data_IF_180482589845
#
_entry.id   IF_180482589845
#
_cell.length_a   1.000
_cell.length_b   1.000
_cell.length_c   1.000
_cell.angle_alpha   90.00
_cell.angle_beta   90.00
_cell.angle_gamma   90.00
#
_symmetry.space_group_name_H-M   'P 1'
#
loop_
_entity.id
_entity.type
_entity.pdbx_description
1 polymer ?
#
# COMPACT_ATOMS: atom_id res chain seq x y z
N UNK A 1 19.26 -4.88 20.63
CA UNK A 1 19.58 -5.82 19.36
C UNK A 1 18.16 -6.34 18.33
N UNK A 2 17.25 -6.21 19.51
CA UNK A 2 15.54 -6.73 19.00
C UNK A 2 15.54 -5.49 18.02
N UNK A 3 15.29 -4.37 17.78
CA UNK A 3 15.07 -3.14 17.44
C UNK A 3 15.40 -3.15 15.96
N UNK A 4 16.83 -3.02 15.66
CA UNK A 4 17.44 -3.39 14.43
C UNK A 4 17.05 -4.70 13.50
N UNK A 5 16.90 -6.00 13.78
CA UNK A 5 16.10 -7.09 13.22
C UNK A 5 15.18 -7.10 13.00
N UNK A 6 13.79 -6.54 13.89
CA UNK A 6 12.96 -5.98 13.72
C UNK A 6 12.65 -5.01 12.07
N UNK A 7 13.48 -4.06 12.26
CA UNK A 7 13.29 -3.44 11.11
C UNK A 7 13.51 -3.85 9.85
N UNK A 8 15.16 -4.60 9.81
CA UNK A 8 15.53 -5.52 8.61
C UNK A 8 14.23 -6.56 8.38
N UNK A 9 14.07 -7.32 9.07
CA UNK A 9 12.61 -8.40 8.79
C UNK A 9 11.56 -7.44 8.30
N UNK A 10 10.89 -5.96 8.71
CA UNK A 10 10.22 -5.35 7.54
C UNK A 10 10.44 -4.78 6.80
N UNK A 11 11.31 -4.07 6.50
CA UNK A 11 12.19 -4.02 5.44
C UNK A 11 12.01 -5.12 4.64
N UNK A 12 12.36 -6.24 4.79
CA UNK A 12 12.08 -7.93 3.58
C UNK A 12 11.18 -7.75 3.08
N UNK A 13 10.21 -7.61 4.54
CA UNK A 13 8.78 -8.35 4.04
C UNK A 13 8.34 -7.20 3.40
N UNK A 14 8.42 -5.62 3.65
CA UNK A 14 8.04 -4.73 2.43
C UNK A 14 8.19 -4.83 1.09
N UNK A 15 9.54 -5.64 0.72
CA UNK A 15 10.04 -5.64 -0.13
C UNK A 15 9.64 -7.03 -1.04
N UNK A 16 9.43 -7.82 -0.30
CA UNK A 16 8.57 -9.04 -1.03
C UNK A 16 7.21 -9.39 -1.11
N UNK A 17 6.62 -8.15 -0.48
CA UNK A 17 5.21 -7.52 -0.23
C UNK A 17 4.73 -6.80 -1.85
N UNK A 18 5.63 -5.70 -1.91
CA UNK A 18 5.52 -5.21 -3.25
C UNK A 18 5.58 -5.79 -4.60
N UNK A 19 6.94 -6.75 -4.78
CA UNK A 19 6.95 -7.21 -5.70
C UNK A 19 6.09 -8.33 -5.93
N UNK A 20 5.81 -9.38 -4.67
CA UNK A 20 4.69 -10.16 -4.64
C UNK A 20 3.20 -9.77 -5.52
N UNK A 21 3.08 -8.51 -4.94
CA UNK A 21 1.91 -7.86 -5.25
C UNK A 21 1.79 -7.31 -6.49
N UNK A 22 2.91 -6.62 -6.84
CA UNK A 22 3.39 -6.31 -8.79
C UNK A 22 2.74 -7.83 -9.59
N UNK A 23 3.48 -9.14 -9.37
CA UNK A 23 3.61 -10.12 -9.73
C UNK A 23 2.04 -10.97 -9.72
N UNK A 24 0.88 -10.92 -8.40
CA UNK A 24 -0.14 -10.98 -8.16
C UNK A 24 -0.91 -10.31 -8.78
N UNK A 25 -0.79 -8.83 -9.57
CA UNK A 25 -1.24 -8.64 -10.42
C UNK A 25 -1.73 -9.07 -11.82
N UNK A 26 -0.80 -9.93 -11.83
CA UNK A 26 -0.40 -10.33 -13.22
C UNK A 26 -0.78 -12.15 -13.42
N UNK A 27 -0.09 -12.71 -11.80
CA UNK A 27 -0.32 -13.94 -11.57
C UNK A 27 -1.43 -14.62 -10.07
N UNK A 28 -2.37 -15.31 -10.22
CA UNK A 28 -3.08 -15.26 -9.03
C UNK A 28 -2.00 -16.22 -7.83
N UNK A 29 -1.56 -16.73 -8.77
CA UNK A 29 -0.60 -17.46 -7.73
C UNK A 29 0.38 -16.97 -6.52
N UNK A 30 0.36 -15.79 -6.94
CA UNK A 30 1.56 -15.12 -5.77
C UNK A 30 0.67 -14.41 -4.98
N UNK A 31 -0.31 -14.03 -5.13
CA UNK A 31 -1.46 -13.79 -3.87
C UNK A 31 -1.29 -13.70 -3.02
N UNK A 32 -1.01 -15.34 -2.44
CA UNK A 32 -0.39 -15.49 -0.77
C UNK A 32 0.93 -15.61 -0.49
N UNK A 33 1.77 -15.64 -1.10
CA UNK A 33 2.66 -14.65 -0.80
C UNK A 33 2.86 -13.31 -0.63
N UNK A 34 2.20 -12.56 -1.89
CA UNK A 34 2.04 -10.86 -0.76
C UNK A 34 1.11 -10.96 0.24
N UNK A 35 0.07 -11.54 0.33
CA UNK A 35 -0.41 -11.16 1.39
C UNK A 35 0.20 -12.20 2.77
N UNK A 36 1.12 -12.88 3.47
CA UNK A 36 1.40 -13.12 4.07
C UNK A 36 2.76 -11.97 4.74
N UNK A 37 3.72 -11.69 3.46
CA UNK A 37 4.60 -10.59 3.43
C UNK A 37 3.76 -9.49 4.07
N UNK A 38 2.68 -8.89 3.50
CA UNK A 38 2.16 -7.74 3.93
C UNK A 38 1.69 -7.77 5.66
N UNK A 39 1.18 -9.21 6.12
CA UNK A 39 0.95 -9.12 7.37
C UNK A 39 2.41 -8.83 7.84
N UNK A 40 3.18 -9.77 7.61
CA UNK A 40 4.10 -9.66 8.47
C UNK A 40 4.74 -8.23 8.51
N UNK A 41 5.23 -7.28 7.03
CA UNK A 41 5.44 -6.16 7.34
C UNK A 41 4.97 -5.70 8.53
N UNK A 42 3.25 -5.84 8.61
CA UNK A 42 2.70 -5.08 9.86
C UNK A 42 2.91 -5.14 11.15
N UNK A 43 3.20 -6.76 11.22
CA UNK A 43 3.74 -7.29 12.95
C UNK A 43 4.92 -6.80 12.82
N UNK A 44 6.13 -6.75 12.10
CA UNK A 44 7.37 -6.39 12.56
C UNK A 44 7.22 -4.82 12.49
N UNK A 45 6.47 -4.20 11.68
CA UNK A 45 6.24 -2.48 12.17
C UNK A 45 6.02 -2.48 13.34
N UNK A 46 4.64 -2.90 13.96
CA UNK A 46 4.19 -2.88 15.48
C UNK A 46 4.99 -3.51 16.65
N UNK A 47 5.98 -4.72 16.36
CA UNK A 47 6.99 -5.18 17.29
C UNK A 47 8.15 -4.03 17.06
N UNK A 48 8.76 -3.60 16.00
CA UNK A 48 9.81 -2.10 16.00
C UNK A 48 9.15 -0.94 17.08
N UNK A 49 7.96 -0.51 16.57
CA UNK A 49 7.19 0.48 17.37
C UNK A 49 7.37 0.27 19.25
N UNK A 50 6.60 -1.28 19.59
CA UNK A 50 6.65 -1.33 20.87
C UNK A 50 8.00 -1.03 21.49
N UNK A 51 8.92 -1.72 21.11
CA UNK A 51 10.07 -1.55 21.65
C UNK A 51 10.70 -0.28 21.61
N UNK A 52 10.80 0.35 20.66
CA UNK A 52 11.34 1.61 20.66
C UNK A 52 10.04 2.72 21.13
N UNK A 53 9.23 2.48 21.74
CA UNK A 53 8.14 3.76 21.44
C UNK A 53 8.54 4.69 22.62
N UNK A 54 9.23 4.37 23.54
CA UNK A 54 9.74 5.97 24.70
C UNK A 54 10.82 6.45 23.99
N UNK A 55 11.15 5.83 23.36
CA UNK A 55 12.82 6.52 22.52
C UNK A 55 12.11 7.64 21.49
N UNK A 56 10.79 7.61 20.70
CA UNK A 56 10.47 8.65 19.78
C UNK A 56 10.15 9.74 20.08
N UNK A 57 10.10 10.27 19.51
CA UNK A 57 9.40 11.70 19.73
C UNK A 57 8.38 12.09 19.11
N UNK A 58 7.46 12.74 19.06
CA UNK A 58 6.32 13.09 19.47
C UNK A 58 5.60 12.85 17.72
N UNK A 59 6.63 13.66 16.79
CA UNK A 59 6.30 13.66 15.60
C UNK A 59 6.24 12.42 14.45
N UNK A 60 7.46 11.41 15.31
CA UNK A 60 7.65 10.36 14.63
C UNK A 60 6.44 9.02 15.24
N UNK A 61 5.84 9.27 16.29
CA UNK A 61 5.13 8.89 16.95
C UNK A 61 3.87 8.95 16.25
N UNK A 62 3.59 10.13 16.00
CA UNK A 62 2.22 10.07 15.17
C UNK A 62 2.29 9.62 13.69
N UNK A 63 3.43 9.82 12.88
CA UNK A 63 3.46 9.07 12.14
C UNK A 63 4.09 7.73 11.60
N UNK A 64 4.13 7.26 12.92
CA UNK A 64 4.46 5.22 12.44
C UNK A 64 2.86 4.84 13.04
N UNK A 65 2.24 6.14 14.21
CA UNK A 65 0.61 5.42 13.97
C UNK A 65 -0.09 5.54 12.87
N UNK A 66 -0.03 6.71 11.57
CA UNK A 66 -0.66 6.83 10.55
C UNK A 66 0.21 5.59 9.91
N UNK A 67 0.82 5.75 9.70
CA UNK A 67 1.55 3.70 8.93
C UNK A 67 1.00 2.78 9.48
N UNK A 68 0.81 2.50 10.46
CA UNK A 68 0.75 1.31 11.41
C UNK A 68 -1.06 0.98 10.96
N UNK A 69 -1.60 2.26 11.19
CA UNK A 69 -3.30 2.35 10.68
C UNK A 69 -3.26 2.49 9.13
N UNK A 70 -2.43 2.76 8.32
CA UNK A 70 -2.67 1.95 7.06
C UNK A 70 -2.32 1.07 6.54
N UNK A 71 -0.88 0.37 7.36
CA UNK A 71 -1.09 -1.28 7.37
C UNK A 71 -2.11 -2.07 7.85
N UNK A 72 -2.88 -1.59 8.71
CA UNK A 72 -4.03 -2.57 9.16
C UNK A 72 -4.68 -2.44 7.77
N UNK A 73 -5.28 -1.05 7.44
CA UNK A 73 -6.53 -1.02 6.22
C UNK A 73 -5.91 -1.72 5.20
N UNK A 74 -4.36 -1.87 4.62
CA UNK A 74 -4.48 -2.74 3.54
C UNK A 74 -4.41 -4.08 4.25
N UNK A 75 -4.42 -4.48 5.44
CA UNK A 75 -4.20 -5.92 5.33
C UNK A 75 -5.90 -5.98 5.53
N UNK A 76 -6.87 -4.90 5.99
CA UNK A 76 -8.31 -5.38 4.97
C UNK A 76 -8.63 -5.34 4.17
N UNK A 77 -8.01 -4.72 2.78
CA UNK A 77 -7.88 -4.50 1.75
C UNK A 77 -7.75 -5.80 1.07
N UNK A 78 -6.36 -6.50 1.47
CA UNK A 78 -6.13 -7.40 0.72
C UNK A 78 -7.12 -8.84 1.39
N UNK A 79 -8.07 -9.03 2.76
CA UNK A 79 -8.29 -9.62 2.78
C UNK A 79 -9.87 -9.78 2.00
N UNK A 80 -10.32 -8.65 1.43
CA UNK A 80 -11.22 -8.01 0.68
C UNK A 80 -11.20 -8.52 -0.95
N UNK A 81 -9.79 -8.33 -1.34
CA UNK A 81 -9.40 -8.84 -2.44
C UNK A 81 -9.12 -10.51 -2.44
N UNK A 82 -8.95 -11.45 -1.48
CA UNK A 82 -8.77 -12.92 -0.94
C UNK A 82 -10.26 -13.16 -0.98
N UNK A 83 -11.51 -12.35 -0.48
CA UNK A 83 -12.96 -12.79 -0.56
C UNK A 83 -13.01 -12.78 -2.03
N UNK A 84 -13.03 -11.85 -2.95
CA UNK A 84 -13.38 -11.65 -4.01
C UNK A 84 -12.53 -12.85 -5.06
N UNK A 85 -11.09 -13.21 -4.44
CA UNK A 85 -11.01 -14.02 -5.73
C UNK A 85 -11.67 -15.59 -5.05
N UNK A 86 -11.86 -16.10 -3.72
CA UNK A 86 -12.51 -17.16 -3.63
C UNK A 86 -13.84 -17.45 -4.08
N UNK A 87 -14.45 -16.35 -4.47
CA UNK A 87 -15.76 -16.26 -4.73
C UNK A 87 -16.43 -16.24 -6.45
N UNK A 88 -15.01 -16.03 -7.50
CA UNK A 88 -14.95 -15.46 -8.61
C UNK A 88 -14.14 -17.22 -9.16
N UNK A 89 -14.59 -18.05 -9.60
CA UNK A 89 -14.11 -18.93 -11.06
C UNK A 89 -14.11 -18.21 -12.49
N UNK A 90 -12.74 -17.97 -12.32
CA UNK A 90 -12.47 -16.99 -13.94
C UNK A 90 -11.44 -15.91 -14.06
N UNK A 91 -11.94 -15.12 -15.17
CA UNK A 91 -11.24 -13.76 -15.75
C UNK A 91 -10.64 -13.39 -13.45
N UNK A 92 -9.84 -12.66 -13.40
CA UNK A 92 -9.66 -11.39 -12.31
C UNK A 92 -10.72 -10.23 -12.54
N UNK A 93 -11.00 -9.83 -11.33
CA UNK A 93 -12.39 -9.10 -11.32
C UNK A 93 -11.56 -7.76 -11.10
N UNK A 94 -12.17 -6.59 -11.72
CA UNK A 94 -11.66 -5.33 -11.60
C UNK A 94 -11.43 -4.84 -10.25
N UNK A 95 -12.78 -5.31 -9.16
CA UNK A 95 -12.46 -4.86 -7.71
C UNK A 95 -11.09 -5.89 -7.46
N UNK A 96 -10.75 -7.09 -7.37
CA UNK A 96 -9.67 -7.19 -7.15
C UNK A 96 -8.31 -6.44 -7.51
N UNK A 97 -8.08 -5.89 -8.25
CA UNK A 97 -7.25 -4.80 -9.08
C UNK A 97 -7.55 -3.81 -8.62
N UNK A 98 -8.57 -3.01 -8.00
CA UNK A 98 -8.67 -1.77 -7.52
C UNK A 98 -8.03 -1.92 -5.95
N UNK A 99 -8.08 -2.89 -5.39
CA UNK A 99 -7.66 -3.61 -3.76
C UNK A 99 -6.11 -3.57 -4.07
N UNK A 100 -5.62 -4.37 -4.86
CA UNK A 100 -3.94 -4.77 -5.11
C UNK A 100 -3.33 -3.26 -5.61
N UNK A 101 -3.98 -2.55 -6.49
CA UNK A 101 -3.50 -1.03 -6.68
C UNK A 101 -3.39 -0.34 -5.60
N UNK A 102 -4.62 -0.22 -4.87
CA UNK A 102 -4.48 0.59 -3.58
C UNK A 102 -3.17 0.61 -2.81
N UNK A 103 -2.96 -1.16 -2.15
CA UNK A 103 -1.92 -1.39 -1.08
C UNK A 103 -0.48 -0.94 -2.05
N UNK A 104 -0.67 -1.66 -3.39
CA UNK A 104 0.88 -0.99 -3.94
C UNK A 104 1.35 0.10 -3.89
N UNK A 105 0.02 1.43 -4.36
CA UNK A 105 0.53 2.68 -4.28
C UNK A 105 0.98 3.13 -2.38
N UNK A 106 0.26 2.76 -2.04
CA UNK A 106 0.17 2.59 -0.52
C UNK A 106 1.60 2.65 0.45
N UNK A 107 2.06 0.96 -0.33
CA UNK A 107 3.56 0.45 0.04
C UNK A 107 4.60 1.13 -0.52
N UNK A 108 4.37 1.94 -1.80
CA UNK A 108 5.48 2.77 -2.28
C UNK A 108 5.39 3.84 -1.95
N UNK A 109 4.52 4.36 -1.47
CA UNK A 109 4.07 5.97 -0.88
C UNK A 109 5.17 6.06 0.64
N UNK A 110 4.87 4.62 1.42
CA UNK A 110 4.94 4.23 2.43
C UNK A 110 6.98 4.13 2.06
N UNK A 111 7.86 3.55 1.23
CA UNK A 111 8.84 3.28 0.81
C UNK A 111 9.52 5.11 0.86
N UNK A 112 8.54 6.04 0.06
CA UNK A 112 9.59 7.18 0.16
C UNK A 112 9.09 8.03 1.15
N UNK A 113 8.06 8.00 2.52
CA UNK A 113 8.09 8.73 3.17
C UNK A 113 9.23 7.95 4.14
N UNK A 114 9.72 7.10 4.25
CA UNK A 114 10.64 6.47 5.52
C UNK A 114 11.90 6.80 4.55
N UNK A 115 12.04 6.53 3.29
CA UNK A 115 13.41 7.54 2.30
C UNK A 115 13.41 8.88 3.05
N UNK A 116 12.67 9.81 2.76
CA UNK A 116 12.70 11.10 3.25
C UNK A 116 13.03 11.07 4.32
N UNK A 117 12.44 10.77 5.72
CA UNK A 117 12.54 10.41 6.94
C UNK A 117 14.09 10.56 7.44
N UNK A 118 14.49 9.55 6.53
CA UNK A 118 16.11 8.93 6.62
C UNK A 118 16.89 9.75 5.99
N UNK A 119 17.06 10.30 4.69
CA UNK A 119 17.39 11.58 4.51
C UNK A 119 17.82 12.87 4.93
N UNK A 120 16.76 13.26 5.63
CA UNK A 120 16.48 14.85 6.06
C UNK A 120 16.60 14.76 7.38
N UNK A 121 16.10 13.57 7.93
CA UNK A 121 15.74 13.63 9.67
C UNK A 121 14.85 14.26 10.17
N UNK A 122 13.49 14.77 9.13
CA UNK A 122 12.83 15.61 9.41
C UNK A 122 11.62 15.41 9.36
N UNK A 123 10.48 15.41 10.37
CA UNK A 123 9.01 14.41 10.39
C UNK A 123 8.29 15.15 9.30
N UNK A 124 8.19 16.52 9.47
CA UNK A 124 7.30 17.03 8.23
C UNK A 124 7.64 17.11 7.05
N UNK A 125 8.82 17.09 6.69
CA UNK A 125 9.07 16.63 4.93
C UNK A 125 8.48 15.43 4.60
N UNK A 126 8.43 14.34 5.19
CA UNK A 126 8.33 13.12 5.36
C UNK A 126 6.90 12.59 5.27
N UNK A 127 5.94 13.71 6.44
CA UNK A 127 4.19 13.67 6.39
C UNK A 127 4.00 14.33 5.16
N UNK A 128 4.70 15.55 4.01
CA UNK A 128 4.59 16.44 3.21
C UNK A 128 4.59 15.18 2.36
N UNK A 129 5.79 14.84 2.08
CA UNK A 129 5.92 14.00 0.55
C UNK A 129 4.64 12.45 0.64
N UNK A 130 4.07 11.99 1.87
CA UNK A 130 3.13 10.62 1.91
C UNK A 130 1.75 11.79 1.72
N UNK A 131 1.60 13.07 2.08
CA UNK A 131 0.51 13.22 1.86
C UNK A 131 0.38 14.26 -0.31
N UNK A 132 1.32 14.76 -0.19
CA UNK A 132 1.71 14.88 -1.43
C UNK A 132 1.31 13.52 -2.68
N UNK A 133 1.86 12.48 -2.31
CA UNK A 133 1.74 11.51 -3.16
C UNK A 133 0.68 10.68 -2.96
N UNK A 134 -0.34 11.05 -1.61
CA UNK A 134 -1.74 10.01 -2.02
C UNK A 134 -2.33 11.28 -2.62
N UNK A 135 -2.47 12.36 -2.42
CA UNK A 135 -3.08 13.43 -3.62
C UNK A 135 -3.23 13.29 -4.62
N UNK A 136 -1.89 13.05 -5.19
CA UNK A 136 -1.65 12.73 -6.58
C UNK A 136 -2.24 11.50 -7.44
N UNK A 137 -2.12 10.29 -6.56
CA UNK A 137 -2.64 9.22 -6.06
C UNK A 137 -4.03 9.57 -6.79
N UNK A 138 -4.58 9.95 -5.73
CA UNK A 138 -5.91 10.19 -6.05
C UNK A 138 -6.37 11.24 -7.00
N UNK A 139 -5.78 12.16 -7.82
CA UNK A 139 -5.65 13.07 -8.60
C UNK A 139 -6.09 11.87 -10.22
N UNK A 140 -4.91 11.03 -10.51
CA UNK A 140 -4.29 10.32 -10.99
C UNK A 140 -5.35 9.13 -11.41
N UNK A 141 -6.15 8.99 -10.50
CA UNK A 141 -7.15 7.56 -10.83
C UNK A 141 -8.54 8.42 -10.90
N UNK A 142 -8.57 9.66 -10.23
CA UNK A 142 -9.78 10.41 -10.83
C UNK A 142 -9.73 10.72 -12.46
N UNK A 143 -8.63 10.95 -12.63
CA UNK A 143 -8.40 11.64 -14.24
C UNK A 143 -8.33 10.28 -14.90
N UNK A 144 -7.86 9.52 -14.79
CA UNK A 144 -8.10 7.89 -15.74
C UNK A 144 -9.71 7.23 -15.81
N UNK A 145 -10.26 7.44 -14.48
CA UNK A 145 -12.05 7.26 -14.58
C UNK A 145 -12.83 8.12 -14.89
N UNK A 146 -12.43 9.63 -15.52
CA UNK A 146 -12.84 10.66 -16.45
C UNK A 146 -12.98 10.11 -17.81
N UNK A 147 -11.41 9.94 -17.85
CA UNK A 147 -11.10 9.50 -19.71
C UNK A 147 -11.76 8.23 -20.17
N UNK A 148 -12.61 7.45 -19.00
CA UNK A 148 -12.92 6.45 -19.87
C UNK A 148 -14.61 6.99 -20.09
N UNK A 149 -14.70 7.44 -18.75
CA UNK A 149 -16.56 8.10 -19.10
C UNK A 149 -16.74 8.14 -20.40
N UNK A 150 -15.56 9.24 -20.78
CA UNK A 150 -15.71 10.19 -21.80
C UNK A 150 -16.14 9.48 -22.79
N UNK A 151 -14.81 8.21 -23.12
CA UNK A 151 -14.86 7.35 -24.36
C UNK A 151 -16.22 6.86 -24.52
N UNK A 152 -17.25 6.30 -23.61
CA UNK A 152 -18.23 5.50 -23.88
C UNK A 152 -19.19 6.70 -24.29
N UNK A 153 -19.42 7.51 -23.44
CA UNK A 153 -20.19 8.28 -24.51
C UNK A 153 -20.31 8.77 -25.84
N UNK A 154 -19.15 8.86 -26.36
CA UNK A 154 -19.01 9.11 -27.86
C UNK A 154 -18.93 8.34 -28.48
N UNK A 155 -19.21 6.81 -28.48
CA UNK A 155 -19.22 5.36 -29.05
C UNK A 155 -21.10 5.22 -29.15
N UNK A 156 -21.79 5.77 -28.08
CA UNK A 156 -23.35 5.87 -27.91
C UNK A 156 -24.03 6.66 -29.15
N UNK A 157 -23.01 7.53 -29.41
CA UNK A 157 -23.95 8.85 -30.33
C UNK A 157 -23.45 8.44 -31.87
N UNK A 158 -22.69 7.69 -31.98
CA UNK A 158 -21.95 7.19 -33.26
C UNK A 158 -22.74 5.60 -34.35
N UNK A 159 -24.04 5.38 -33.24
CA UNK A 159 -24.61 4.44 -34.13
C UNK A 159 -25.78 4.88 -34.51
N UNK A 160 -26.77 6.19 -34.38
CA UNK A 160 -27.99 6.99 -34.44
C UNK A 160 -27.47 7.38 -36.01
#
# INVERSE_FOLDING_TARGET
>A
MAHPILITLHTLAGVVSFFAGCLAVRRRSYFAAYFYSLVLLVVFLLGAIAVTWTELDVATRILFAALSALGGYMIVRGAQARRILLRTDGPLPVGYVDHLGFTLVALFDGFIVITVLRLTGSGWLAAGSGVAIAVAGHFAIVRLKRSHTAWLTTRSTGLA
#
